data_IF_961168877374
#
_entry.id   IF_961168877374
#
_cell.length_a   1.000
_cell.length_b   1.000
_cell.length_c   1.000
_cell.angle_alpha   90.00
_cell.angle_beta   90.00
_cell.angle_gamma   90.00
#
_symmetry.space_group_name_H-M   'P 1'
#
loop_
_entity.id
_entity.type
_entity.pdbx_description
1 polymer ?
#
# COMPACT_ATOMS: atom_id res chain seq x y z
N UNK A 1 -18.41 41.38 79.79
CA UNK A 1 -18.94 40.23 78.55
C UNK A 1 -18.85 41.05 77.67
N UNK A 2 -18.15 41.11 76.50
CA UNK A 2 -18.29 41.10 75.15
C UNK A 2 -19.27 40.38 74.52
N UNK A 3 -20.71 41.13 73.89
CA UNK A 3 -21.74 40.38 72.95
C UNK A 3 -21.11 40.51 72.03
N UNK A 4 -20.97 39.35 71.16
CA UNK A 4 -20.94 39.28 69.78
C UNK A 4 -21.70 39.00 68.75
N UNK A 5 -22.11 39.56 67.79
CA UNK A 5 -23.49 39.21 66.81
C UNK A 5 -22.41 38.96 65.53
N UNK A 6 -23.26 37.84 64.69
CA UNK A 6 -22.54 37.07 63.49
C UNK A 6 -23.38 37.72 62.63
N UNK A 7 -23.06 38.08 61.64
CA UNK A 7 -23.84 38.40 59.93
C UNK A 7 -23.20 37.91 59.09
N UNK A 8 -24.29 37.15 58.44
CA UNK A 8 -23.67 36.14 57.37
C UNK A 8 -23.67 36.85 55.61
N UNK A 9 -23.05 36.82 55.17
CA UNK A 9 -22.92 37.56 53.64
C UNK A 9 -22.64 35.93 52.56
N UNK A 10 -23.18 35.91 51.09
CA UNK A 10 -22.54 34.82 50.29
C UNK A 10 -21.90 36.11 49.52
N UNK A 11 -20.56 35.22 48.67
CA UNK A 11 -20.36 35.62 47.33
C UNK A 11 -20.37 34.10 46.42
N UNK A 12 -21.41 34.69 45.90
CA UNK A 12 -21.71 33.43 44.29
C UNK A 12 -20.48 33.78 43.35
N UNK A 13 -20.51 32.51 42.96
CA UNK A 13 -19.60 32.03 41.80
C UNK A 13 -19.53 33.00 40.70
N UNK A 14 -18.41 33.25 40.03
CA UNK A 14 -18.00 33.40 39.34
C UNK A 14 -18.47 33.00 37.52
N UNK A 15 -19.33 33.56 36.89
CA UNK A 15 -20.10 33.15 35.57
C UNK A 15 -19.04 33.28 34.11
N UNK A 16 -18.95 31.83 33.99
CA UNK A 16 -17.60 32.31 32.77
C UNK A 16 -18.76 32.02 31.33
N UNK A 17 -18.88 32.97 30.55
CA UNK A 17 -19.84 32.99 29.71
C UNK A 17 -19.43 32.42 28.31
N UNK A 18 -18.19 32.60 28.07
CA UNK A 18 -17.22 32.29 26.74
C UNK A 18 -15.82 32.04 27.55
N UNK A 19 -15.53 30.75 27.71
CA UNK A 19 -14.18 30.23 28.42
C UNK A 19 -12.93 29.59 27.36
N UNK A 20 -11.74 30.11 27.07
CA UNK A 20 -11.27 29.67 26.44
C UNK A 20 -10.42 28.37 26.97
N UNK A 21 -11.04 27.01 25.86
CA UNK A 21 -10.23 26.27 26.25
C UNK A 21 -8.92 25.74 25.09
N UNK A 22 -8.20 25.37 25.82
CA UNK A 22 -6.98 24.91 24.98
C UNK A 22 -6.18 23.09 25.54
N UNK A 23 -6.26 22.85 24.08
CA UNK A 23 -5.88 21.17 24.38
C UNK A 23 -5.14 21.06 23.51
N UNK A 24 -3.89 20.56 24.71
CA UNK A 24 -2.39 19.69 24.01
C UNK A 24 -2.49 19.33 22.43
N UNK A 25 -1.73 19.63 21.43
CA UNK A 25 -1.72 18.73 20.35
C UNK A 25 -0.72 17.67 20.83
N UNK A 26 -1.08 16.81 19.51
CA UNK A 26 0.17 15.54 19.61
C UNK A 26 -0.58 14.35 19.41
N UNK A 27 -1.84 14.46 19.54
CA UNK A 27 -2.83 13.30 19.79
C UNK A 27 -2.46 12.35 18.44
N UNK A 28 -1.82 10.90 18.37
CA UNK A 28 -1.56 10.16 17.56
C UNK A 28 -2.35 8.37 17.45
N UNK A 29 -3.06 7.86 16.87
CA UNK A 29 -3.69 7.03 16.86
C UNK A 29 -2.81 5.76 17.65
N UNK A 30 -3.21 5.03 18.48
CA UNK A 30 -2.15 3.92 18.73
C UNK A 30 -3.48 3.01 19.51
N UNK A 31 -4.51 2.59 18.89
CA UNK A 31 -6.01 1.81 19.62
C UNK A 31 -6.17 2.29 20.96
N UNK A 32 -5.78 3.36 21.72
CA UNK A 32 -5.89 3.64 23.46
C UNK A 32 -6.82 4.84 23.46
N UNK A 33 -7.48 5.18 24.61
CA UNK A 33 -8.33 6.87 24.62
C UNK A 33 -7.19 8.13 24.71
N UNK A 34 -7.31 8.39 24.13
CA UNK A 34 -6.66 9.85 24.09
C UNK A 34 -6.97 11.09 24.93
N UNK A 35 -6.75 11.47 26.24
CA UNK A 35 -6.77 12.45 26.83
C UNK A 35 -5.40 13.28 27.12
N UNK A 36 -5.98 14.67 26.18
CA UNK A 36 -4.48 15.32 26.37
C UNK A 36 -5.00 16.34 27.33
N UNK A 37 -4.04 16.81 27.98
CA UNK A 37 -4.26 17.95 29.06
C UNK A 37 -5.08 19.82 28.03
N UNK A 38 -5.58 19.76 28.99
CA UNK A 38 -6.83 20.82 28.85
C UNK A 38 -6.68 21.99 29.67
N UNK A 39 -6.50 22.98 29.57
CA UNK A 39 -6.86 24.04 29.90
C UNK A 39 -7.43 25.24 29.70
N UNK A 40 -8.22 26.01 30.75
CA UNK A 40 -9.52 26.68 31.00
C UNK A 40 -9.09 28.11 31.47
N UNK A 41 -9.19 29.01 30.21
CA UNK A 41 -9.55 30.67 30.82
C UNK A 41 -10.47 31.49 30.58
N UNK A 42 -10.06 32.09 31.74
CA UNK A 42 -10.62 33.62 31.96
C UNK A 42 -9.95 34.79 31.08
N UNK A 43 -9.96 35.19 29.89
CA UNK A 43 -9.22 36.21 29.33
C UNK A 43 -7.95 35.65 29.34
N UNK A 44 -6.56 35.99 29.82
CA UNK A 44 -5.78 35.80 30.39
C UNK A 44 -5.41 34.60 31.47
N UNK A 45 -6.69 34.57 32.28
CA UNK A 45 -6.19 33.92 33.41
C UNK A 45 -6.65 32.30 33.36
N UNK A 46 -5.61 31.51 34.01
CA UNK A 46 -5.67 30.11 33.70
C UNK A 46 -6.99 30.28 35.49
N UNK A 47 -7.97 29.05 34.54
CA UNK A 47 -9.00 28.70 36.15
C UNK A 47 -8.28 27.32 36.44
N UNK A 48 -8.14 27.10 38.25
CA UNK A 48 -7.77 26.71 38.44
C UNK A 48 -8.18 24.66 37.84
N UNK A 49 -7.33 23.61 37.57
CA UNK A 49 -8.19 22.61 37.43
C UNK A 49 -9.01 21.65 38.55
N UNK A 50 -9.14 22.69 39.74
CA UNK A 50 -10.00 21.90 40.74
C UNK A 50 -11.58 22.80 40.66
N UNK A 51 -11.87 23.61 39.86
CA UNK A 51 -12.96 24.52 39.00
C UNK A 51 -13.64 23.59 38.71
N UNK A 52 -13.15 22.54 37.67
CA UNK A 52 -14.16 21.77 36.89
C UNK A 52 -13.65 20.33 36.22
N UNK A 53 -14.14 19.31 35.78
CA UNK A 53 -14.53 18.27 35.23
C UNK A 53 -14.03 18.03 34.01
N UNK A 54 -13.10 17.29 33.37
CA UNK A 54 -12.54 17.27 31.85
C UNK A 54 -13.54 15.47 31.60
N UNK A 55 -14.42 15.79 30.63
CA UNK A 55 -14.60 14.44 29.86
C UNK A 55 -14.23 14.75 28.47
N UNK A 56 -13.51 13.61 27.94
CA UNK A 56 -13.90 13.01 26.71
C UNK A 56 -14.65 12.00 25.48
N UNK A 57 -14.97 12.69 24.85
CA UNK A 57 -15.80 11.68 23.54
C UNK A 57 -14.92 11.41 22.00
N UNK A 58 -15.67 10.25 21.50
CA UNK A 58 -14.54 9.75 20.65
C UNK A 58 -13.24 10.06 20.28
N UNK A 59 -12.46 9.62 21.35
CA UNK A 59 -10.99 10.30 21.79
C UNK A 59 -10.26 8.62 21.16
N UNK A 60 -10.32 7.80 20.79
CA UNK A 60 -9.99 6.71 20.34
C UNK A 60 -9.60 6.95 18.75
N UNK A 61 -10.35 6.78 18.10
CA UNK A 61 -10.11 6.52 16.37
C UNK A 61 -9.28 8.23 15.94
N UNK A 62 -8.75 7.90 14.75
CA UNK A 62 -8.25 8.88 14.32
C UNK A 62 -9.15 9.84 13.49
N UNK A 63 -9.09 11.03 13.50
CA UNK A 63 -9.96 12.11 12.67
C UNK A 63 -9.80 13.48 12.97
N UNK A 64 -10.15 14.31 12.18
CA UNK A 64 -9.17 15.99 12.29
C UNK A 64 -11.15 16.79 12.89
N UNK A 65 -10.55 17.03 14.15
CA UNK A 65 -11.88 17.53 14.52
C UNK A 65 -12.89 16.80 14.93
N UNK A 66 -12.59 15.61 15.49
CA UNK A 66 -13.70 14.31 15.67
C UNK A 66 -14.11 14.38 16.86
N UNK A 67 -12.75 14.21 17.97
CA UNK A 67 -12.41 14.03 19.17
C UNK A 67 -13.04 15.14 20.49
N UNK A 68 -13.79 15.06 20.90
CA UNK A 68 -14.47 15.92 21.89
C UNK A 68 -14.10 16.24 23.27
N UNK A 69 -13.82 17.02 23.93
CA UNK A 69 -13.49 17.30 25.33
C UNK A 69 -14.82 18.32 25.68
N UNK A 70 -15.33 17.77 27.18
CA UNK A 70 -16.34 18.54 27.58
C UNK A 70 -15.63 19.06 28.73
N UNK A 71 -15.88 20.34 29.23
CA UNK A 71 -15.76 20.71 30.46
C UNK A 71 -17.03 20.71 31.72
N UNK A 72 -17.08 20.85 32.06
CA UNK A 72 -18.15 20.75 33.12
C UNK A 72 -17.77 21.03 34.79
N UNK A 73 -18.76 21.86 35.59
CA UNK A 73 -18.25 22.56 36.36
C UNK A 73 -18.20 21.53 37.66
N UNK A 74 -17.68 22.24 38.81
CA UNK A 74 -17.23 21.75 40.14
C UNK A 74 -18.46 22.39 40.90
N UNK A 75 -19.22 21.43 41.57
CA UNK A 75 -20.01 22.66 42.58
C UNK A 75 -19.35 22.78 43.72
N UNK A 76 -19.59 24.04 44.05
CA UNK A 76 -19.26 24.42 44.85
C UNK A 76 -17.73 25.66 44.93
N UNK A 77 -17.28 25.48 43.54
CA UNK A 77 -16.64 25.95 43.37
C UNK A 77 -16.49 28.01 42.99
N UNK A 78 -15.21 28.42 42.89
CA UNK A 78 -15.32 30.03 42.73
C UNK A 78 -15.93 30.23 41.57
N UNK A 79 -15.77 29.55 40.38
CA UNK A 79 -16.42 29.91 39.00
C UNK A 79 -17.51 28.96 39.00
N UNK A 80 -18.02 29.24 37.94
CA UNK A 80 -19.00 28.60 37.02
C UNK A 80 -18.98 28.47 35.79
N UNK A 81 -18.63 26.87 34.94
CA UNK A 81 -17.66 27.05 33.97
C UNK A 81 -18.42 26.02 32.93
N UNK A 82 -18.56 26.08 31.80
CA UNK A 82 -19.14 24.97 31.04
C UNK A 82 -18.76 25.09 29.72
N UNK A 83 -18.33 24.05 28.55
CA UNK A 83 -17.88 24.68 27.64
C UNK A 83 -17.17 23.01 26.83
N UNK A 84 -17.21 22.99 25.85
CA UNK A 84 -16.60 21.92 24.73
C UNK A 84 -15.69 22.45 23.49
N UNK A 85 -14.72 21.78 23.45
CA UNK A 85 -13.90 21.59 22.13
C UNK A 85 -13.32 20.15 21.49
N UNK A 86 -12.99 20.57 20.37
CA UNK A 86 -12.81 19.48 19.45
C UNK A 86 -11.32 19.36 19.31
N UNK A 87 -10.67 18.01 19.14
CA UNK A 87 -9.72 18.03 19.06
C UNK A 87 -9.24 17.06 18.05
N UNK A 88 -7.91 16.94 17.33
CA UNK A 88 -7.67 15.91 16.08
C UNK A 88 -6.29 15.16 16.63
N UNK A 89 -6.94 13.95 16.38
CA UNK A 89 -6.16 12.38 16.35
C UNK A 89 -5.38 12.35 15.24
N UNK A 90 -4.17 12.21 14.99
CA UNK A 90 -3.18 11.81 13.49
C UNK A 90 -3.13 10.59 13.58
N UNK A 91 -3.51 10.15 11.99
CA UNK A 91 -3.16 8.93 11.82
C UNK A 91 -1.59 7.95 12.26
N UNK A 92 -1.47 7.04 12.60
CA UNK A 92 -0.10 6.49 12.68
C UNK A 92 0.15 6.10 11.48
N UNK A 93 1.26 5.59 11.11
CA UNK A 93 2.02 4.78 10.06
C UNK A 93 1.63 3.55 9.72
N UNK A 94 1.00 3.32 8.59
CA UNK A 94 0.99 1.51 8.33
C UNK A 94 2.18 1.29 8.25
N UNK A 95 2.30 -0.08 8.26
CA UNK A 95 3.70 -0.99 8.18
C UNK A 95 3.39 -2.17 7.17
N UNK A 96 4.52 -2.23 6.40
CA UNK A 96 4.25 -3.07 5.07
C UNK A 96 5.63 -4.13 5.25
N UNK A 97 5.47 -5.43 5.04
CA UNK A 97 6.27 -6.51 4.19
C UNK A 97 6.25 -6.17 3.08
N UNK A 98 7.08 -6.58 2.34
CA UNK A 98 6.76 -6.32 1.17
C UNK A 98 6.51 -7.74 0.53
N UNK A 99 6.07 -7.63 -0.55
CA UNK A 99 6.12 -8.24 -1.70
C UNK A 99 7.16 -9.22 -2.35
N UNK A 100 7.10 -10.96 -2.58
CA UNK A 100 9.08 -10.94 -3.04
C UNK A 100 8.64 -11.69 -4.56
N UNK A 101 9.62 -11.24 -5.29
CA UNK A 101 9.26 -11.93 -6.25
C UNK A 101 9.08 -13.14 -6.93
N UNK A 102 8.69 -13.75 -7.87
CA UNK A 102 8.84 -14.87 -7.67
C UNK A 102 10.17 -15.46 -9.18
N UNK A 103 10.91 -16.28 -8.70
CA UNK A 103 12.33 -16.53 -9.85
C UNK A 103 12.59 -17.21 -10.29
N UNK A 104 13.05 -17.65 -11.38
CA UNK A 104 13.20 -18.52 -12.05
C UNK A 104 11.73 -18.76 -13.28
N UNK A 105 10.74 -17.79 -13.78
CA UNK A 105 9.76 -17.78 -14.30
C UNK A 105 10.59 -17.63 -15.30
N UNK A 106 9.66 -18.81 -16.79
CA UNK A 106 9.91 -18.52 -18.04
C UNK A 106 9.11 -18.93 -19.03
N UNK A 107 8.69 -18.08 -20.10
CA UNK A 107 7.62 -18.44 -20.37
C UNK A 107 7.09 -19.47 -20.95
N UNK A 108 4.98 -19.62 -20.79
CA UNK A 108 4.74 -20.58 -20.88
C UNK A 108 3.71 -20.32 -21.68
N UNK A 109 3.40 -19.40 -22.36
CA UNK A 109 2.05 -18.90 -23.38
C UNK A 109 0.53 -18.44 -22.40
N UNK A 110 0.83 -18.43 -21.24
CA UNK A 110 -0.04 -18.52 -20.58
C UNK A 110 0.65 -17.08 -19.06
N UNK A 111 -0.66 -16.72 -18.64
CA UNK A 111 -0.24 -15.62 -17.49
C UNK A 111 -0.03 -15.73 -15.85
N UNK A 112 1.04 -15.90 -15.80
CA UNK A 112 2.03 -16.07 -14.41
C UNK A 112 2.08 -15.25 -13.27
N UNK A 113 1.18 -15.46 -11.88
CA UNK A 113 2.10 -14.56 -11.11
C UNK A 113 3.56 -13.85 -11.16
N UNK A 114 3.75 -12.81 -10.75
CA UNK A 114 4.65 -12.07 -10.72
C UNK A 114 5.53 -12.10 -8.93
N UNK A 115 4.70 -12.29 -8.16
CA UNK A 115 5.15 -11.81 -7.01
C UNK A 115 4.34 -12.64 -6.33
N UNK A 116 4.80 -13.43 -4.88
CA UNK A 116 4.24 -13.87 -3.82
C UNK A 116 3.62 -11.95 -2.79
N UNK A 117 2.31 -12.97 -2.34
CA UNK A 117 1.73 -11.45 -2.02
C UNK A 117 2.68 -10.55 -0.46
N UNK A 118 2.78 -9.40 -0.62
CA UNK A 118 2.92 -8.75 0.74
C UNK A 118 2.50 -8.78 2.02
N UNK A 119 2.78 -8.30 3.33
CA UNK A 119 1.66 -8.18 4.37
C UNK A 119 1.48 -6.48 4.67
N UNK A 120 0.32 -6.52 4.73
CA UNK A 120 -0.32 -4.91 5.50
C UNK A 120 -0.20 -4.97 6.61
N UNK A 121 -0.14 -4.08 7.46
CA UNK A 121 -0.99 -3.59 8.78
C UNK A 121 -1.36 -2.52 8.75
N UNK A 122 -2.43 -2.16 9.74
CA UNK A 122 -3.15 -0.52 9.23
C UNK A 122 -3.68 -0.18 7.58
N UNK A 123 -3.82 -1.43 7.26
CA UNK A 123 -4.69 -0.94 5.74
C UNK A 123 -4.75 -2.27 4.93
N UNK A 124 -4.70 -2.24 3.32
CA UNK A 124 -4.70 -3.21 2.70
C UNK A 124 -3.40 -2.77 1.60
N UNK A 125 -3.13 -3.82 1.62
CA UNK A 125 -1.75 -4.28 0.25
C UNK A 125 -2.42 -4.04 -0.96
N UNK A 126 -1.98 -3.21 -1.82
CA UNK A 126 -1.94 -2.65 -3.29
C UNK A 126 -1.06 -2.82 -3.83
N UNK A 127 -0.84 -3.42 -5.59
CA UNK A 127 0.06 -3.77 -6.20
C UNK A 127 -0.56 -3.04 -7.57
N UNK A 128 0.40 -2.42 -8.44
CA UNK A 128 0.23 -1.94 -9.86
C UNK A 128 1.58 -2.27 -10.69
N UNK A 129 0.72 -2.24 -12.22
CA UNK A 129 2.12 -2.51 -12.92
C UNK A 129 2.36 -1.59 -13.91
N UNK A 130 1.85 -0.44 -13.70
CA UNK A 130 1.89 0.82 -14.23
C UNK A 130 2.25 2.26 -13.32
N UNK A 131 2.49 1.66 -12.14
CA UNK A 131 3.03 2.90 -10.95
C UNK A 131 1.25 4.06 -10.58
N UNK A 132 0.58 3.69 -11.23
CA UNK A 132 -0.64 4.74 -11.22
C UNK A 132 -2.06 4.09 -11.10
N UNK A 133 -2.47 3.04 -11.76
CA UNK A 133 -3.73 2.13 -11.21
C UNK A 133 -3.29 0.99 -10.20
N UNK A 134 -3.94 1.09 -8.80
CA UNK A 134 -3.45 0.40 -8.15
C UNK A 134 -4.63 -0.67 -7.84
N UNK A 135 -4.62 -2.07 -7.46
CA UNK A 135 -5.46 -2.88 -6.91
C UNK A 135 -5.18 -3.89 -6.05
N UNK A 136 -5.54 -4.52 -5.51
CA UNK A 136 -5.66 -5.82 -4.51
C UNK A 136 -5.14 -7.22 -5.21
N UNK A 137 -5.61 -6.85 -6.29
CA UNK A 137 -4.80 -8.64 -7.25
C UNK A 137 -3.89 -8.35 -7.47
N UNK A 138 -2.80 -10.01 -7.21
CA UNK A 138 -1.58 -9.80 -7.43
C UNK A 138 -1.28 -9.72 -9.10
N UNK A 139 -0.39 -9.55 -9.34
CA UNK A 139 -0.02 -8.66 -11.24
C UNK A 139 0.24 -10.22 -11.57
N UNK A 140 0.38 -10.14 -12.44
CA UNK A 140 0.57 -11.36 -13.41
C UNK A 140 1.26 -10.56 -14.81
N UNK A 141 2.26 -11.53 -15.72
CA UNK A 141 2.84 -11.57 -16.80
C UNK A 141 2.68 -12.90 -17.64
N UNK A 142 2.30 -12.71 -18.54
CA UNK A 142 2.41 -13.50 -20.28
C UNK A 142 3.50 -13.45 -21.03
N UNK A 143 4.16 -12.56 -21.66
CA UNK A 143 5.37 -12.56 -22.10
C UNK A 143 6.26 -12.59 -21.73
N UNK A 144 7.79 -13.28 -22.19
CA UNK A 144 8.88 -13.05 -21.84
C UNK A 144 9.45 -11.24 -21.74
N UNK A 145 10.60 -11.15 -20.48
CA UNK A 145 10.57 -9.72 -20.40
C UNK A 145 10.77 -9.07 -18.69
N UNK A 146 11.02 -7.95 -18.61
CA UNK A 146 11.18 -7.47 -17.57
C UNK A 146 9.68 -6.82 -17.18
N UNK A 147 9.12 -6.98 -15.94
CA UNK A 147 8.08 -6.64 -15.09
C UNK A 147 8.87 -5.91 -13.96
N UNK A 148 8.09 -4.60 -13.53
CA UNK A 148 8.10 -3.95 -12.52
C UNK A 148 6.63 -4.07 -12.16
N UNK A 149 6.77 -4.51 -10.72
CA UNK A 149 5.57 -4.15 -10.00
C UNK A 149 5.44 -3.05 -8.99
N UNK A 150 4.85 -2.20 -8.73
CA UNK A 150 4.33 -1.36 -7.65
C UNK A 150 3.65 -2.16 -6.45
N UNK A 151 4.12 -1.33 -5.26
CA UNK A 151 3.42 -2.47 -4.43
C UNK A 151 3.15 -1.01 -2.95
N UNK A 152 1.72 -0.53 -2.71
CA UNK A 152 1.53 0.38 -1.51
C UNK A 152 0.79 -0.35 -0.21
N UNK A 153 0.59 0.62 0.89
CA UNK A 153 -0.75 0.48 1.72
C UNK A 153 -1.67 0.99 1.47
N UNK A 154 -2.73 1.17 1.03
CA UNK A 154 -4.06 2.11 1.34
C UNK A 154 -4.33 2.07 2.70
N UNK A 155 -3.84 3.13 3.58
CA UNK A 155 -4.19 2.98 4.96
C UNK A 155 -5.46 2.98 5.13
N UNK A 156 -6.04 2.58 6.11
CA UNK A 156 -7.29 2.54 7.10
C UNK A 156 -7.89 3.79 7.60
N UNK A 157 -8.71 3.84 8.38
CA UNK A 157 -9.45 4.92 9.23
C UNK A 157 -8.32 5.49 9.93
N UNK A 158 -7.54 4.76 10.27
CA UNK A 158 -6.55 5.17 11.49
C UNK A 158 -4.86 5.45 11.08
N UNK A 159 -4.75 4.71 9.81
CA UNK A 159 -3.64 4.49 9.51
C UNK A 159 -3.26 5.24 8.23
N UNK A 160 -2.11 5.84 7.93
CA UNK A 160 -1.96 6.61 6.86
C UNK A 160 -1.07 6.01 5.81
N UNK A 161 -1.21 6.13 4.55
CA UNK A 161 -0.90 5.37 3.18
C UNK A 161 0.52 5.58 3.22
N UNK A 162 0.89 3.97 2.59
CA UNK A 162 2.19 4.33 2.62
C UNK A 162 2.71 5.22 1.03
N UNK A 163 4.21 5.52 1.17
CA UNK A 163 4.64 5.95 -0.35
C UNK A 163 4.70 4.77 -1.15
N UNK A 164 4.75 4.69 -2.66
CA UNK A 164 5.04 3.32 -3.26
C UNK A 164 6.31 3.32 -3.25
N UNK A 165 6.33 1.72 -3.51
CA UNK A 165 7.61 0.73 -3.74
C UNK A 165 7.49 -0.14 -4.59
N UNK A 166 8.71 -0.15 -5.40
CA UNK A 166 8.30 -1.17 -6.82
C UNK A 166 9.71 -2.39 -6.56
N UNK A 167 9.64 -3.60 -7.13
CA UNK A 167 10.34 -4.87 -7.50
C UNK A 167 10.00 -5.01 -8.67
N UNK A 168 11.19 -6.01 -8.96
CA UNK A 168 11.80 -6.16 -10.65
C UNK A 168 11.53 -7.37 -10.69
N UNK A 169 10.61 -8.18 -11.46
CA UNK A 169 10.66 -9.75 -11.82
C UNK A 169 10.55 -9.94 -13.36
N UNK A 170 11.34 -10.97 -14.03
CA UNK A 170 12.10 -11.41 -14.94
C UNK A 170 11.18 -12.66 -15.55
N UNK A 171 10.40 -13.18 -16.71
CA UNK A 171 10.32 -14.04 -17.18
C UNK A 171 11.18 -14.32 -18.30
N UNK A 172 11.79 -15.29 -17.77
CA UNK A 172 12.59 -15.87 -18.84
C UNK A 172 12.16 -16.28 -20.33
N UNK A 173 13.01 -16.17 -21.47
CA UNK A 173 12.18 -16.93 -22.97
C UNK A 173 12.25 -18.24 -22.73
N UNK A 174 11.50 -18.98 -23.49
CA UNK A 174 11.22 -20.10 -23.37
C UNK A 174 12.48 -20.97 -24.35
N UNK A 175 13.33 -21.98 -23.56
CA UNK A 175 14.12 -22.59 -24.46
C UNK A 175 13.48 -23.48 -25.64
N UNK A 176 14.00 -23.19 -27.11
CA UNK A 176 13.24 -24.22 -28.12
C UNK A 176 14.81 -25.00 -28.62
N UNK A 177 14.45 -26.36 -28.46
CA UNK A 177 15.99 -27.14 -29.43
C UNK A 177 15.95 -26.98 -30.28
N UNK A 178 17.12 -26.58 -31.03
CA UNK A 178 17.68 -26.75 -32.15
C UNK A 178 17.70 -27.88 -33.25
N UNK A 179 16.39 -27.85 -33.91
CA UNK A 179 16.55 -29.88 -34.59
C UNK A 179 17.44 -30.10 -35.39
N UNK A 180 18.00 -31.32 -34.82
CA UNK A 180 19.22 -32.31 -35.38
C UNK A 180 19.22 -32.59 -36.43
N UNK A 181 19.73 -32.35 -37.22
CA UNK A 181 20.40 -32.65 -38.66
C UNK A 181 19.80 -34.29 -38.47
N UNK A 182 19.34 -34.51 -39.88
CA UNK A 182 19.23 -35.86 -40.10
C UNK A 182 20.38 -36.01 -41.14
N UNK A 183 20.73 -37.49 -40.93
CA UNK A 183 21.81 -38.09 -41.37
C UNK A 183 21.62 -38.30 -43.25
N UNK A 184 20.59 -38.60 -42.87
CA UNK A 184 20.00 -38.56 -44.85
C UNK A 184 21.08 -37.98 -45.80
N UNK A 185 21.85 -38.95 -46.56
CA UNK A 185 22.06 -38.47 -47.63
C UNK A 185 21.64 -38.76 -48.89
N UNK A 186 21.20 -37.68 -50.16
CA UNK A 186 20.70 -37.53 -50.89
C UNK A 186 21.59 -37.64 -52.50
N UNK A 187 21.56 -38.62 -53.61
CA UNK A 187 22.18 -38.84 -54.88
C UNK A 187 21.33 -38.07 -55.67
N UNK A 188 22.16 -37.45 -56.44
CA UNK A 188 21.51 -36.46 -57.38
C UNK A 188 20.26 -37.44 -58.29
N UNK A 189 19.18 -37.32 -58.79
CA UNK A 189 18.38 -37.42 -59.15
C UNK A 189 18.14 -36.77 -60.56
N UNK A 190 18.51 -35.57 -60.64
CA UNK A 190 17.51 -34.71 -61.76
C UNK A 190 16.44 -33.93 -61.38
N UNK A 191 15.68 -34.33 -60.05
CA UNK A 191 14.50 -33.78 -59.97
C UNK A 191 14.70 -32.81 -58.07
N UNK A 192 13.94 -32.17 -58.16
CA UNK A 192 14.11 -31.43 -56.60
C UNK A 192 13.94 -32.67 -55.22
N UNK A 193 14.73 -32.17 -54.55
CA UNK A 193 14.87 -33.39 -53.36
C UNK A 193 14.25 -32.39 -52.44
N UNK A 194 13.73 -32.92 -50.86
CA UNK A 194 13.61 -32.12 -50.05
C UNK A 194 14.23 -32.90 -48.86
N UNK A 195 14.91 -31.83 -48.23
CA UNK A 195 15.42 -32.23 -46.64
C UNK A 195 14.57 -32.06 -45.57
N UNK A 196 13.81 -33.03 -44.96
CA UNK A 196 12.55 -32.69 -44.17
C UNK A 196 13.13 -32.80 -42.77
N UNK A 197 12.85 -31.45 -41.47
CA UNK A 197 12.98 -31.59 -39.99
C UNK A 197 12.05 -31.74 -39.72
N UNK A 198 12.14 -32.21 -38.79
CA UNK A 198 10.79 -32.23 -37.48
C UNK A 198 10.03 -30.87 -37.63
N UNK A 199 8.51 -30.85 -37.93
CA UNK A 199 7.66 -30.26 -38.31
C UNK A 199 7.82 -29.65 -36.30
N UNK A 200 7.67 -28.43 -36.71
CA UNK A 200 7.42 -27.56 -35.32
C UNK A 200 6.75 -26.22 -35.21
N UNK A 201 6.17 -26.14 -34.16
CA UNK A 201 4.83 -25.20 -34.60
C UNK A 201 5.61 -24.03 -33.92
N UNK A 202 6.84 -23.58 -33.45
CA UNK A 202 7.73 -23.27 -33.03
C UNK A 202 8.75 -22.03 -33.80
N UNK A 203 9.18 -22.70 -35.41
CA UNK A 203 9.93 -21.93 -36.01
C UNK A 203 9.60 -22.41 -37.57
N UNK A 204 10.12 -21.81 -38.53
CA UNK A 204 10.18 -21.89 -39.44
C UNK A 204 11.06 -22.22 -40.74
N UNK A 205 11.25 -23.38 -41.52
CA UNK A 205 12.40 -23.91 -42.13
C UNK A 205 12.49 -23.51 -43.16
N UNK A 206 14.04 -22.90 -44.22
CA UNK A 206 13.80 -22.42 -45.50
C UNK A 206 15.34 -23.08 -45.86
N UNK A 207 15.43 -23.32 -47.01
CA UNK A 207 16.57 -23.70 -47.78
C UNK A 207 16.66 -25.18 -48.25
N UNK A 208 15.53 -25.63 -47.78
CA UNK A 208 15.41 -27.66 -47.47
C UNK A 208 14.88 -28.07 -48.83
N UNK A 209 14.53 -27.52 -49.77
CA UNK A 209 14.24 -28.26 -51.44
C UNK A 209 15.71 -27.87 -51.96
N UNK A 210 16.35 -28.82 -52.26
CA UNK A 210 17.27 -28.35 -53.22
C UNK A 210 17.31 -29.64 -54.65
N UNK A 211 17.76 -29.14 -55.95
CA UNK A 211 17.67 -29.75 -57.12
C UNK A 211 19.49 -30.57 -57.24
N UNK A 212 20.30 -29.05 -57.84
CA UNK A 212 21.92 -29.77 -57.80
C UNK A 212 22.13 -30.39 -56.85
N UNK A 213 23.46 -31.24 -56.85
CA UNK A 213 24.24 -32.11 -56.05
C UNK A 213 25.55 -30.13 -55.43
N UNK A 214 25.71 -31.13 -54.17
CA UNK A 214 26.41 -30.12 -53.49
C UNK A 214 26.28 -30.10 -51.53
N UNK A 215 26.52 -29.23 -51.16
CA UNK A 215 26.56 -29.12 -49.58
C UNK A 215 25.76 -27.65 -49.67
N UNK A 216 24.41 -28.03 -49.07
CA UNK A 216 23.57 -26.76 -48.39
C UNK A 216 23.00 -26.89 -47.33
N UNK A 217 23.06 -25.71 -46.82
CA UNK A 217 22.20 -25.31 -45.63
C UNK A 217 20.96 -24.89 -45.06
N UNK A 218 20.50 -25.36 -44.72
CA UNK A 218 18.75 -25.33 -44.48
C UNK A 218 18.81 -24.33 -42.71
N UNK A 219 17.94 -23.13 -42.98
CA UNK A 219 18.00 -22.34 -42.18
C UNK A 219 16.99 -22.35 -41.46
N UNK A 220 16.35 -22.81 -40.33
CA UNK A 220 15.62 -22.48 -38.80
C UNK A 220 15.50 -20.90 -38.60
N UNK A 221 14.36 -20.59 -38.42
CA UNK A 221 13.99 -19.28 -37.79
C UNK A 221 12.87 -19.62 -36.52
N UNK A 222 12.67 -18.96 -35.16
CA UNK A 222 11.81 -18.88 -34.70
C UNK A 222 10.86 -17.81 -35.04
N UNK A 223 9.38 -18.42 -35.00
CA UNK A 223 8.54 -17.61 -35.51
C UNK A 223 8.33 -16.64 -34.14
N UNK A 224 8.42 -16.92 -33.04
CA UNK A 224 8.20 -15.72 -32.06
C UNK A 224 9.13 -15.62 -31.16
N UNK A 225 10.63 -15.06 -31.73
CA UNK A 225 11.69 -14.49 -30.76
C UNK A 225 12.07 -13.53 -29.59
N UNK A 226 10.46 -13.42 -29.31
CA UNK A 226 10.56 -12.32 -28.46
C UNK A 226 10.06 -13.23 -27.04
N UNK A 227 9.66 -13.94 -27.28
CA UNK A 227 9.17 -15.24 -26.09
C UNK A 227 10.37 -16.51 -26.08
N UNK A 228 10.68 -16.64 -27.17
CA UNK A 228 11.71 -18.07 -27.40
C UNK A 228 12.80 -17.49 -27.72
N UNK A 229 13.80 -18.30 -27.37
CA UNK A 229 15.45 -18.59 -27.88
C UNK A 229 15.83 -20.19 -28.36
N UNK A 230 17.01 -20.09 -28.88
CA UNK A 230 17.26 -21.21 -29.40
C UNK A 230 18.24 -22.08 -27.72
#
# INVERSE_FOLDING_TARGET
GAVTASVEYTIAPKELTDPTIEIASGSVYDGNAKTPNVTVKDGENTIDPSEYTVSYDNNVNAGENTAAVTITDNANGNYTVSGSAKFTIAKTASACTAPTPITALTYTGEAQPLISAGFATGGTMQYSTDGTNYGTAIPTGENAGEYTVWYKIAGDGNHSDTTPESVGVTIAKAKVEIPAADPTRFTYSGEEQTYTLTASGLYTVAGNVRKNAGTHTVTVTLKDAENHVW
#
